data_IF_690019404526
#
_entry.id   IF_690019404526
#
_cell.length_a   1.000
_cell.length_b   1.000
_cell.length_c   1.000
_cell.angle_alpha   90.00
_cell.angle_beta   90.00
_cell.angle_gamma   90.00
#
_symmetry.space_group_name_H-M   'P 1'
#
loop_
_entity.id
_entity.type
_entity.pdbx_description
1 polymer ?
#
# COMPACT_ATOMS: atom_id res chain seq x y z
N UNK A 1 -5.16 -17.43 3.36
CA UNK A 1 -6.25 -16.53 2.82
C UNK A 1 -6.64 -16.08 4.58
N UNK A 2 -5.91 -14.93 4.94
CA UNK A 2 -6.39 -13.97 6.47
C UNK A 2 -6.34 -12.66 6.15
N UNK A 3 -5.21 -12.16 5.20
CA UNK A 3 -4.91 -10.27 4.94
C UNK A 3 -6.47 -10.17 4.07
N UNK A 4 -6.77 -10.84 3.60
CA UNK A 4 -8.17 -9.96 2.87
C UNK A 4 -9.23 -9.83 4.06
N UNK A 5 -9.64 -10.01 5.52
CA UNK A 5 -10.36 -10.07 6.03
C UNK A 5 -9.60 -8.86 7.26
N UNK A 6 -8.43 -8.39 7.00
CA UNK A 6 -7.66 -8.01 8.04
C UNK A 6 -8.08 -6.47 7.68
N UNK A 7 -8.72 -6.14 6.23
CA UNK A 7 -8.38 -4.81 6.09
C UNK A 7 -9.96 -4.64 5.24
N UNK A 8 -10.72 -4.93 5.16
CA UNK A 8 -12.27 -4.75 5.28
C UNK A 8 -13.40 -4.94 5.90
N UNK A 9 -12.80 -5.86 6.86
CA UNK A 9 -14.00 -5.92 8.46
C UNK A 9 -13.80 -5.19 9.69
N UNK A 10 -14.54 -4.43 10.14
CA UNK A 10 -14.23 -4.38 11.69
C UNK A 10 -13.96 -5.59 12.16
N UNK A 11 -12.42 -5.41 13.77
CA UNK A 11 -12.31 -6.65 13.71
C UNK A 11 -11.07 -7.64 13.21
N UNK A 12 -10.77 -6.94 11.88
CA UNK A 12 -9.70 -7.73 11.47
C UNK A 12 -8.03 -7.94 11.77
N UNK A 13 -8.30 -8.09 12.87
CA UNK A 13 -6.80 -7.85 14.25
C UNK A 13 -6.53 -9.16 14.15
N UNK A 14 -5.12 -9.17 13.40
CA UNK A 14 -4.72 -10.64 14.04
C UNK A 14 -4.01 -10.77 15.51
N UNK A 15 -4.28 -9.82 16.09
CA UNK A 15 -4.29 -9.14 17.96
C UNK A 15 -5.50 -9.73 18.18
N UNK A 16 -5.23 -11.19 19.42
CA UNK A 16 -6.14 -11.40 20.39
C UNK A 16 -6.57 -10.85 20.90
N UNK A 17 -6.52 -9.26 21.11
CA UNK A 17 -6.60 -8.58 22.68
C UNK A 17 -7.42 -7.48 22.06
N UNK A 18 -6.98 -6.86 20.61
CA UNK A 18 -7.42 -5.19 20.43
C UNK A 18 -8.33 -5.55 19.22
N UNK A 19 -9.49 -4.89 19.56
CA UNK A 19 -11.26 -4.93 19.11
C UNK A 19 -10.57 -3.67 18.55
N UNK A 20 -10.58 -3.16 17.17
CA UNK A 20 -10.58 -2.09 16.42
C UNK A 20 -11.70 -1.88 16.05
N UNK A 21 -12.03 -0.83 16.43
CA UNK A 21 -13.52 -0.28 15.77
C UNK A 21 -13.22 0.39 14.47
N UNK A 22 -12.44 0.31 13.89
CA UNK A 22 -12.06 0.92 12.14
C UNK A 22 -11.33 0.08 11.53
N UNK A 23 -11.92 -0.41 10.16
CA UNK A 23 -11.13 -1.09 9.08
C UNK A 23 -9.65 -0.79 9.10
N UNK A 24 -8.92 -2.09 8.51
CA UNK A 24 -6.96 -1.21 8.50
C UNK A 24 -7.30 0.00 7.58
N UNK A 25 -8.07 -0.40 6.33
CA UNK A 25 -7.94 1.04 5.42
C UNK A 25 -8.43 2.35 5.80
N UNK A 26 -9.19 2.24 6.89
CA UNK A 26 -9.19 3.35 7.42
C UNK A 26 -8.30 4.12 7.90
N UNK A 27 -6.94 3.20 8.52
CA UNK A 27 -5.56 4.04 9.71
C UNK A 27 -4.50 3.93 7.70
N UNK A 28 -4.44 3.46 6.83
CA UNK A 28 -4.29 3.45 5.65
C UNK A 28 -4.59 4.58 5.28
N UNK A 29 -5.55 5.41 5.23
CA UNK A 29 -6.34 6.66 4.09
C UNK A 29 -5.74 7.67 5.42
N UNK A 30 -5.75 7.69 6.62
CA UNK A 30 -5.29 8.64 7.68
C UNK A 30 -3.70 8.37 7.53
N UNK A 31 -2.75 7.23 7.72
CA UNK A 31 -1.50 7.89 7.46
C UNK A 31 -1.10 8.95 5.90
N UNK A 32 -1.80 8.65 5.05
CA UNK A 32 -1.84 9.17 3.72
C UNK A 32 -2.19 10.69 3.81
N UNK A 33 -3.01 10.51 4.42
CA UNK A 33 -3.83 11.85 4.86
C UNK A 33 -3.09 12.81 5.24
N UNK A 34 -2.58 12.39 6.52
CA UNK A 34 -1.43 12.73 7.41
C UNK A 34 -0.13 13.50 7.05
N UNK A 35 0.57 12.10 6.44
CA UNK A 35 1.71 12.66 5.20
C UNK A 35 1.27 13.17 3.94
N UNK A 36 0.09 14.05 3.63
CA UNK A 36 0.08 15.26 2.59
C UNK A 36 0.33 14.25 1.08
N UNK A 37 -0.03 12.56 0.83
CA UNK A 37 0.62 12.29 0.03
C UNK A 37 2.45 11.98 0.09
N UNK A 38 3.10 12.33 0.47
CA UNK A 38 4.39 12.29 1.12
C UNK A 38 4.91 11.18 1.60
N UNK A 39 4.65 10.07 1.34
CA UNK A 39 4.25 9.16 1.88
C UNK A 39 4.74 7.19 0.95
N UNK A 40 5.15 6.54 1.15
CA UNK A 40 5.63 5.33 0.57
C UNK A 40 5.21 4.38 1.04
N UNK A 41 5.28 2.69 0.65
CA UNK A 41 5.06 1.77 1.15
C UNK A 41 5.98 0.77 0.71
N UNK A 42 7.15 0.40 1.51
CA UNK A 42 7.87 -0.76 0.84
C UNK A 42 7.68 -1.81 1.16
N UNK A 43 7.03 -2.95 0.17
CA UNK A 43 6.93 -3.92 0.21
C UNK A 43 8.00 -5.03 0.55
N UNK A 44 7.85 -5.91 1.42
CA UNK A 44 8.80 -6.87 2.00
C UNK A 44 9.26 -7.97 0.92
N UNK A 45 8.03 -8.36 -0.10
CA UNK A 45 8.17 -9.21 -1.43
C UNK A 45 8.01 -8.50 -2.42
N UNK A 46 9.17 -8.93 -3.41
CA UNK A 46 8.81 -8.95 -4.68
C UNK A 46 7.47 -8.49 -5.25
N UNK A 47 7.15 -7.63 -5.31
CA UNK A 47 5.72 -7.21 -6.50
C UNK A 47 5.62 -7.70 -7.45
N UNK A 48 4.81 -9.06 -7.96
CA UNK A 48 4.71 -9.90 -8.76
C UNK A 48 3.14 -9.63 -9.40
N UNK A 49 3.13 -8.74 -10.56
CA UNK A 49 1.72 -8.94 -11.51
C UNK A 49 1.23 -10.10 -11.21
N UNK A 50 1.16 -11.21 -11.48
CA UNK A 50 1.14 -12.20 -11.90
C UNK A 50 -0.08 -12.60 -10.66
N UNK A 51 0.35 -12.00 -9.35
CA UNK A 51 0.33 -12.48 -7.80
C UNK A 51 0.28 -11.64 -6.98
N UNK A 52 -0.67 -11.03 -7.55
CA UNK A 52 -1.31 -9.49 -6.33
C UNK A 52 -2.27 -9.83 -5.35
N UNK A 53 -1.98 -10.41 -4.10
CA UNK A 53 -2.56 -10.44 -3.08
C UNK A 53 -3.86 -9.17 -2.90
N UNK A 54 -5.19 -9.44 -2.54
CA UNK A 54 -5.79 -8.34 -2.49
C UNK A 54 -5.95 -7.05 -1.71
N UNK A 55 -5.15 -7.47 -0.76
CA UNK A 55 -4.93 -6.52 0.72
C UNK A 55 -3.87 -5.38 -0.12
N UNK A 56 -2.90 -6.10 -1.06
CA UNK A 56 -1.59 -5.01 -1.67
C UNK A 56 -2.35 -4.24 -2.70
N UNK A 57 -3.14 -4.79 -3.13
CA UNK A 57 -4.33 -3.70 -4.16
C UNK A 57 -4.99 -2.65 -3.85
N UNK A 58 -5.54 -3.26 -2.46
CA UNK A 58 -5.97 -2.17 -2.01
C UNK A 58 -5.19 -0.67 -1.23
N UNK A 59 -3.57 -1.67 -0.43
CA UNK A 59 -2.91 -0.42 0.09
C UNK A 59 -2.13 0.46 -0.88
N UNK A 60 -1.65 -0.25 -1.86
CA UNK A 60 -1.01 0.31 -3.42
C UNK A 60 -2.12 1.14 -4.12
N UNK A 61 -3.38 1.65 -3.89
CA UNK A 61 -4.01 2.07 -4.43
C UNK A 61 -4.46 3.62 -4.06
N UNK A 62 -4.08 3.33 -2.28
CA UNK A 62 -4.13 4.45 -1.63
C UNK A 62 -2.25 5.24 -1.48
N UNK A 63 -1.78 4.19 -1.14
CA UNK A 63 -0.01 4.90 -1.20
C UNK A 63 0.79 3.77 -2.19
N UNK A 64 1.81 4.91 -2.82
CA UNK A 64 2.76 4.34 -3.67
C UNK A 64 3.35 3.94 -3.39
N UNK A 65 3.82 2.27 -3.79
CA UNK A 65 3.93 0.96 -3.11
C UNK A 65 5.75 0.43 -3.65
N UNK A 66 6.84 0.24 -3.37
CA UNK A 66 7.64 -0.04 -4.55
C UNK A 66 7.91 -1.32 -3.60
N UNK A 67 9.60 -2.38 -3.96
CA UNK A 67 10.00 -3.06 -3.54
C UNK A 67 10.70 -2.78 -2.14
N UNK A 68 10.78 -3.92 -1.14
CA UNK A 68 12.17 -3.31 -0.28
C UNK A 68 13.30 -4.02 -0.97
N UNK A 69 13.91 -3.69 -2.03
CA UNK A 69 15.23 -3.69 -2.67
C UNK A 69 16.18 -2.70 -2.38
N UNK A 70 17.00 -2.33 -2.62
CA UNK A 70 18.33 -1.72 -3.18
C UNK A 70 17.50 -0.07 -4.11
N UNK A 71 17.33 -1.15 -5.28
CA UNK A 71 16.77 -0.01 -6.28
C UNK A 71 15.16 0.66 -6.07
N UNK A 72 14.64 -0.38 -5.30
CA UNK A 72 13.10 0.21 -5.22
C UNK A 72 13.26 0.94 -3.94
N UNK A 73 14.30 0.75 -2.89
CA UNK A 73 13.97 2.19 -2.23
C UNK A 73 15.31 3.64 -3.11
N UNK A 74 15.39 3.27 -4.00
CA UNK A 74 16.00 4.11 -5.06
C UNK A 74 14.77 5.71 -5.62
N UNK A 75 13.71 4.08 -6.07
CA UNK A 75 12.95 4.84 -6.95
C UNK A 75 12.06 6.01 -6.14
N UNK A 76 11.66 4.63 -4.79
CA UNK A 76 10.68 5.47 -3.42
C UNK A 76 11.07 6.84 -3.44
N UNK A 77 12.58 6.86 -3.09
CA UNK A 77 13.09 8.06 -2.85
C UNK A 77 13.05 9.01 -3.73
N UNK A 78 13.34 8.44 -5.03
CA UNK A 78 12.94 9.80 -6.02
C UNK A 78 11.62 10.15 -6.26
N UNK A 79 10.54 9.22 -6.23
CA UNK A 79 9.29 9.57 -5.91
C UNK A 79 9.02 10.20 -5.01
N UNK A 80 9.46 10.56 -3.74
CA UNK A 80 9.51 11.51 -2.63
C UNK A 80 9.96 12.83 -2.96
N UNK A 81 11.02 12.68 -3.53
CA UNK A 81 12.11 14.05 -3.71
C UNK A 81 10.96 14.68 -4.99
N UNK A 82 10.17 14.47 -6.06
CA UNK A 82 9.98 14.99 -6.90
C UNK A 82 8.59 14.84 -6.79
N UNK A 83 8.01 14.86 -6.04
CA UNK A 83 6.60 14.95 -5.98
C UNK A 83 5.68 13.72 -6.92
N UNK A 84 6.12 12.55 -7.38
CA UNK A 84 5.91 11.34 -7.99
C UNK A 84 5.77 12.21 -9.77
N UNK A 85 6.18 13.24 -10.02
CA UNK A 85 5.99 14.07 -11.39
C UNK A 85 7.04 12.89 -12.03
N UNK A 86 6.43 12.16 -13.36
CA UNK A 86 6.94 11.63 -14.71
C UNK A 86 7.03 9.89 -13.51
N UNK A 87 6.88 9.55 -12.64
CA UNK A 87 7.60 7.87 -12.51
C UNK A 87 5.92 7.47 -12.18
N UNK A 88 6.38 6.00 -13.25
CA UNK A 88 5.13 4.92 -12.80
C UNK A 88 5.24 4.07 -11.52
N UNK A 89 4.59 4.37 -11.05
CA UNK A 89 4.25 3.48 -9.44
C UNK A 89 3.29 2.34 -9.74
N UNK A 90 3.39 1.57 -8.48
CA UNK A 90 2.17 0.40 -8.32
C UNK A 90 0.75 1.22 -8.65
N UNK A 91 0.56 2.30 -8.01
CA UNK A 91 -0.88 2.52 -7.60
C UNK A 91 -0.95 3.28 -9.42
N UNK A 92 0.09 3.59 -10.84
CA UNK A 92 -0.32 3.63 -11.58
C UNK A 92 -0.26 2.24 -12.41
N UNK A 93 0.70 0.70 -11.96
CA UNK A 93 0.36 -0.31 -12.87
C UNK A 93 -1.26 -0.56 -12.32
N UNK A 94 -1.92 -0.72 -11.35
CA UNK A 94 -2.80 -1.32 -10.93
C UNK A 94 -4.21 -0.19 -11.15
N UNK A 95 -4.06 1.04 -11.60
CA UNK A 95 -5.13 1.45 -11.93
C UNK A 95 -5.24 1.09 -13.35
N UNK A 96 -4.57 1.00 -14.05
CA UNK A 96 -4.55 0.49 -15.67
C UNK A 96 -5.18 -0.94 -15.62
N UNK A 97 -5.03 -1.62 -14.46
CA UNK A 97 -5.71 -3.51 -14.10
C UNK A 97 -6.82 -3.61 -13.24
N UNK A 98 -7.67 -1.99 -13.57
CA UNK A 98 -8.92 -2.34 -12.96
C UNK A 98 -10.05 -2.61 -14.15
N UNK A 99 -10.91 -3.94 -13.74
CA UNK A 99 -11.96 -4.22 -14.42
C UNK A 99 -12.45 -4.25 -15.69
#
# INVERSE_FOLDING_TARGET
>A
MRASWELTERYGSIYYYHRNEMPGIYYVRELANHFKNNVVWLNPELIRLEWVPWTRKIISSIIPMYNLTVEGIEEAMDFLRTGGKNQYTTVQMLKGLNY
#
